data_IF_242534243058
#
_entry.id   IF_242534243058
#
_cell.length_a   1.000
_cell.length_b   1.000
_cell.length_c   1.000
_cell.angle_alpha   90.00
_cell.angle_beta   90.00
_cell.angle_gamma   90.00
#
_symmetry.space_group_name_H-M   'P 1'
#
loop_
_entity.id
_entity.type
_entity.pdbx_description
1 polymer ?
#
# COMPACT_ATOMS: atom_id res chain seq x y z
N UNK A 1 -3.55 8.93 -53.25
CA UNK A 1 -4.38 8.60 -52.32
C UNK A 1 -3.02 8.44 -51.05
N UNK A 2 -2.36 9.60 -50.66
CA UNK A 2 -1.84 9.30 -49.16
C UNK A 2 -2.80 9.08 -48.20
N UNK A 3 -2.47 7.94 -47.74
CA UNK A 3 -3.16 7.65 -45.81
C UNK A 3 -2.67 8.60 -45.05
N UNK A 4 -2.63 9.32 -44.53
CA UNK A 4 -2.09 10.08 -43.53
C UNK A 4 -2.61 9.70 -42.47
N UNK A 5 -1.70 8.27 -41.65
CA UNK A 5 -2.23 7.89 -40.48
C UNK A 5 -1.90 9.37 -39.38
N UNK A 6 -3.16 9.86 -39.14
CA UNK A 6 -3.41 10.41 -38.10
C UNK A 6 -2.84 9.98 -36.77
N UNK A 7 -1.64 10.38 -36.22
CA UNK A 7 -1.17 10.05 -34.98
C UNK A 7 -1.83 10.83 -33.86
N UNK A 8 -2.64 10.14 -33.52
CA UNK A 8 -3.23 11.39 -32.36
C UNK A 8 -1.79 11.61 -31.30
N UNK A 9 -1.35 12.87 -31.58
CA UNK A 9 -0.32 13.24 -30.23
C UNK A 9 -1.23 13.38 -29.29
N UNK A 10 -1.11 12.39 -28.38
CA UNK A 10 -1.10 12.30 -26.87
C UNK A 10 -0.62 13.61 -26.08
N UNK A 11 -1.53 14.40 -26.08
CA UNK A 11 -1.46 15.86 -24.98
C UNK A 11 -0.77 15.34 -23.47
N UNK A 12 -0.06 16.09 -22.69
CA UNK A 12 0.50 15.73 -21.62
C UNK A 12 -0.63 15.77 -20.78
N UNK A 13 -1.72 16.41 -20.90
CA UNK A 13 -2.83 16.83 -20.27
C UNK A 13 -3.11 14.95 -20.56
N UNK A 14 -3.97 14.37 -21.70
CA UNK A 14 -4.53 12.78 -21.53
C UNK A 14 -3.35 12.09 -21.27
N UNK A 15 -2.54 12.21 -20.86
CA UNK A 15 -1.61 11.05 -20.21
C UNK A 15 -1.27 11.69 -19.25
N UNK A 16 -1.52 12.56 -18.20
CA UNK A 16 -2.10 12.81 -16.83
C UNK A 16 -3.38 12.40 -16.11
N UNK A 17 -4.51 12.71 -17.04
CA UNK A 17 -5.72 12.18 -17.33
C UNK A 17 -5.52 10.56 -16.92
N UNK A 18 -4.94 10.32 -17.38
CA UNK A 18 -4.92 8.36 -17.65
C UNK A 18 -3.82 7.68 -16.59
N UNK A 19 -3.01 8.58 -16.05
CA UNK A 19 -2.18 7.66 -15.17
C UNK A 19 -3.05 8.19 -14.22
N UNK A 20 -4.15 9.60 -13.02
CA UNK A 20 -5.13 9.44 -12.45
C UNK A 20 -5.85 8.36 -12.71
N UNK A 21 -6.31 8.30 -13.56
CA UNK A 21 -7.71 6.82 -13.79
C UNK A 21 -6.86 5.42 -13.18
N UNK A 22 -5.31 5.74 -13.36
CA UNK A 22 -4.74 4.17 -12.71
C UNK A 22 -4.76 4.27 -11.39
N UNK A 23 -4.59 5.60 -11.26
CA UNK A 23 -4.18 5.51 -9.61
C UNK A 23 -5.68 5.10 -8.86
N UNK A 24 -6.71 5.62 -9.39
CA UNK A 24 -8.01 5.23 -8.64
C UNK A 24 -8.25 3.57 -8.82
N UNK A 25 -7.71 2.75 -9.09
CA UNK A 25 -7.72 1.49 -9.05
C UNK A 25 -6.54 0.78 -7.95
N UNK A 26 -5.17 1.22 -7.95
CA UNK A 26 -4.21 1.04 -7.24
C UNK A 26 -3.91 1.65 -6.12
N UNK A 27 -4.56 2.66 -5.35
CA UNK A 27 -4.74 3.58 -4.21
C UNK A 27 -6.05 2.39 -3.03
N UNK A 28 -7.25 1.93 -3.75
CA UNK A 28 -7.68 1.07 -2.55
C UNK A 28 -7.06 -0.20 -2.59
N UNK A 29 -6.61 -0.81 -3.27
CA UNK A 29 -5.90 -2.41 -3.51
C UNK A 29 -4.59 -2.29 -2.44
N UNK A 30 -3.82 -0.75 -2.46
CA UNK A 30 -2.60 -0.23 -1.18
C UNK A 30 -3.41 -0.44 0.19
N UNK A 31 -4.90 -0.10 0.04
CA UNK A 31 -5.26 0.43 1.49
C UNK A 31 -6.07 -0.74 1.86
N UNK A 32 -6.18 -2.09 1.42
CA UNK A 32 -6.06 -3.11 1.67
C UNK A 32 -5.47 -3.73 2.01
N UNK A 33 -3.98 -3.85 1.31
CA UNK A 33 -2.60 -4.43 2.10
C UNK A 33 -2.25 -4.22 3.10
N UNK A 34 -2.70 -2.51 3.68
CA UNK A 34 -2.26 -1.71 4.74
C UNK A 34 -2.96 -2.31 5.46
N UNK A 35 -4.30 -2.54 5.50
CA UNK A 35 -5.53 -3.04 6.34
C UNK A 35 -4.75 -4.36 6.66
N UNK A 36 -4.72 -5.55 5.55
CA UNK A 36 -4.32 -6.62 5.95
C UNK A 36 -2.77 -7.01 6.68
N UNK A 37 -2.12 -6.11 6.44
CA UNK A 37 -0.82 -6.00 7.03
C UNK A 37 -1.10 -5.54 9.17
N UNK A 38 -2.08 -4.51 9.21
CA UNK A 38 -2.25 -4.44 10.70
C UNK A 38 -3.01 -5.10 11.07
N UNK A 39 -3.94 -6.09 10.51
CA UNK A 39 -4.71 -7.02 10.96
C UNK A 39 -3.42 -8.06 11.54
N UNK A 40 -3.10 -8.83 10.81
CA UNK A 40 -1.76 -9.65 11.02
C UNK A 40 -0.81 -9.07 11.84
N UNK A 41 -0.34 -7.80 11.97
CA UNK A 41 0.08 -7.28 13.53
C UNK A 41 -0.38 -7.78 15.18
N UNK A 42 -1.75 -7.08 14.47
CA UNK A 42 -3.11 -6.83 16.24
C UNK A 42 -2.97 -8.53 16.43
N UNK A 43 -3.01 -9.87 15.43
CA UNK A 43 -3.20 -11.36 15.32
C UNK A 43 -2.06 -11.88 15.83
N UNK A 44 -0.82 -11.08 15.80
CA UNK A 44 0.58 -11.45 15.93
C UNK A 44 0.70 -11.11 17.63
N UNK A 45 0.14 -10.10 17.99
CA UNK A 45 0.12 -9.36 19.25
C UNK A 45 -0.75 -10.22 20.30
N UNK A 46 -1.58 -10.54 20.26
CA UNK A 46 -2.55 -11.34 20.76
C UNK A 46 -2.47 -12.61 20.79
N UNK A 47 -1.66 -13.54 19.73
CA UNK A 47 -0.77 -14.63 20.14
C UNK A 47 0.21 -14.62 21.51
N UNK A 48 1.13 -13.35 20.82
CA UNK A 48 2.43 -13.02 22.34
C UNK A 48 2.04 -13.10 23.59
N UNK A 49 1.35 -12.17 23.58
CA UNK A 49 0.20 -12.22 24.94
C UNK A 49 -0.30 -13.75 25.40
N UNK A 50 -0.80 -14.61 24.89
CA UNK A 50 -1.17 -15.29 25.40
C UNK A 50 0.01 -16.42 25.60
N UNK A 51 1.00 -16.35 24.54
CA UNK A 51 2.32 -17.09 24.87
C UNK A 51 2.92 -16.55 26.17
N UNK A 52 3.11 -15.39 26.63
CA UNK A 52 3.52 -14.84 28.00
C UNK A 52 2.32 -15.34 28.84
N UNK A 53 1.30 -15.54 28.68
CA UNK A 53 0.46 -16.11 29.76
C UNK A 53 0.74 -17.41 30.09
N UNK A 54 1.03 -18.19 29.38
CA UNK A 54 1.21 -20.10 29.00
C UNK A 54 2.93 -20.01 29.71
N UNK A 55 3.70 -19.27 29.52
CA UNK A 55 4.76 -19.02 30.55
C UNK A 55 5.39 -19.08 32.08
N UNK A 56 4.54 -17.57 32.43
CA UNK A 56 4.04 -17.70 33.64
C UNK A 56 3.10 -18.50 33.85
N UNK A 57 2.26 -18.83 33.74
CA UNK A 57 1.50 -20.36 34.30
C UNK A 57 2.20 -22.01 33.88
N UNK A 58 3.67 -21.57 33.97
CA UNK A 58 4.52 -22.70 33.88
C UNK A 58 3.76 -23.63 33.05
N UNK A 59 3.05 -23.62 31.46
CA UNK A 59 2.83 -24.28 30.50
C UNK A 59 3.24 -23.93 29.49
N UNK A 60 3.12 -25.20 28.04
CA UNK A 60 4.22 -24.84 27.15
C UNK A 60 3.80 -23.81 26.51
N UNK A 61 4.84 -23.03 26.10
CA UNK A 61 5.06 -21.87 25.21
C UNK A 61 6.08 -22.19 24.28
N UNK A 62 5.98 -21.75 22.88
CA UNK A 62 6.92 -21.36 21.70
C UNK A 62 7.83 -20.42 21.94
N UNK A 63 7.53 -19.19 22.31
CA UNK A 63 8.22 -17.70 22.68
C UNK A 63 8.60 -17.22 20.69
N UNK A 64 8.30 -18.01 19.61
CA UNK A 64 8.55 -17.74 18.12
C UNK A 64 7.98 -16.41 17.75
N UNK A 65 7.07 -15.70 18.70
CA UNK A 65 6.20 -14.50 18.22
C UNK A 65 7.18 -13.09 18.11
N UNK A 66 8.44 -13.94 18.53
CA UNK A 66 9.35 -12.40 19.06
C UNK A 66 10.37 -12.30 17.62
N UNK A 67 10.60 -13.25 16.90
CA UNK A 67 10.92 -13.49 16.06
C UNK A 67 10.17 -12.73 14.28
N UNK A 68 9.03 -13.17 14.77
CA UNK A 68 7.93 -13.01 13.56
C UNK A 68 7.48 -11.49 13.60
N UNK A 69 7.34 -10.40 14.73
CA UNK A 69 6.74 -9.48 14.96
C UNK A 69 7.83 -8.44 14.13
N UNK A 70 9.10 -8.39 14.12
CA UNK A 70 9.80 -7.62 13.29
C UNK A 70 9.54 -7.61 11.69
N UNK A 71 9.46 -9.05 11.12
CA UNK A 71 8.84 -9.10 9.60
C UNK A 71 7.58 -8.81 9.82
N UNK A 72 6.60 -8.61 10.62
CA UNK A 72 5.02 -8.65 10.25
C UNK A 72 5.29 -6.80 10.21
N UNK A 73 6.21 -5.97 11.30
CA UNK A 73 6.34 -5.07 11.04
C UNK A 73 7.23 -3.64 10.15
N UNK A 74 7.99 -4.87 9.58
CA UNK A 74 8.71 -4.65 7.90
C UNK A 74 7.35 -4.40 7.25
N UNK A 75 6.78 -5.02 6.83
CA UNK A 75 5.46 -5.68 6.41
C UNK A 75 4.58 -4.05 5.78
N UNK A 76 4.57 -3.82 7.11
CA UNK A 76 3.26 -2.92 7.63
C UNK A 76 3.96 -1.63 7.08
N UNK A 77 5.15 -1.29 7.34
CA UNK A 77 6.04 -0.06 7.23
C UNK A 77 5.94 -0.17 5.56
N UNK A 78 6.67 -1.25 4.72
CA UNK A 78 6.66 -1.06 3.55
C UNK A 78 5.26 -0.83 2.71
N UNK A 79 3.91 -1.61 2.71
CA UNK A 79 2.92 -1.28 2.85
C UNK A 79 1.93 0.00 3.07
N UNK A 80 2.81 0.91 4.29
CA UNK A 80 2.53 2.21 4.11
C UNK A 80 3.35 3.24 3.09
N UNK A 81 4.30 2.74 3.13
CA UNK A 81 5.44 3.99 2.14
C UNK A 81 4.98 3.27 0.83
N UNK A 82 4.25 2.39 0.22
CA UNK A 82 3.73 2.00 -1.11
C UNK A 82 2.41 2.93 -1.19
N UNK A 83 1.74 2.74 -0.18
CA UNK A 83 0.37 3.79 -0.57
C UNK A 83 0.50 5.43 -0.40
N UNK A 84 1.41 5.81 0.49
CA UNK A 84 1.65 7.28 0.76
C UNK A 84 2.59 7.32 -0.84
N UNK A 85 3.34 7.05 -1.20
CA UNK A 85 3.83 7.08 -2.35
C UNK A 85 2.81 7.48 -3.28
N UNK A 86 1.60 6.38 -3.72
CA UNK A 86 0.47 6.59 -4.74
C UNK A 86 -0.32 7.90 -4.16
N UNK A 87 -0.21 8.31 -2.95
CA UNK A 87 -1.07 9.83 -2.59
C UNK A 87 -0.31 10.56 -3.28
N UNK A 88 0.92 10.91 -2.81
CA UNK A 88 1.70 11.72 -3.80
C UNK A 88 1.82 11.83 -5.15
N UNK A 89 2.22 11.13 -5.55
CA UNK A 89 1.65 10.81 -6.78
C UNK A 89 0.42 11.35 -7.47
N UNK A 90 -0.51 11.12 -6.95
CA UNK A 90 -1.74 11.15 -7.13
C UNK A 90 -2.55 12.80 -7.44
N UNK A 91 -1.76 13.61 -5.71
CA UNK A 91 -1.25 14.81 -5.37
C UNK A 91 -0.43 15.61 -6.52
N UNK A 92 0.17 15.38 -6.63
CA UNK A 92 1.19 16.22 -8.30
C UNK A 92 0.58 15.59 -9.28
N UNK A 93 0.04 14.84 -9.84
CA UNK A 93 -0.75 14.79 -10.72
C UNK A 93 -1.86 15.82 -10.84
N UNK A 94 -2.72 15.66 -10.31
CA UNK A 94 -3.73 16.41 -9.57
C UNK A 94 -3.08 17.98 -9.60
N UNK A 95 -2.72 18.66 -9.47
CA UNK A 95 -1.56 20.01 -9.25
C UNK A 95 -1.37 20.41 -10.35
N UNK A 96 -0.57 19.63 -11.69
CA UNK A 96 -0.54 19.44 -12.94
C UNK A 96 -1.56 19.54 -13.82
N UNK A 97 -2.67 18.95 -13.27
CA UNK A 97 -4.08 19.42 -14.47
C UNK A 97 -4.70 20.91 -14.15
N UNK A 98 -4.93 21.03 -12.66
CA UNK A 98 -5.48 22.36 -11.85
C UNK A 98 -4.76 23.60 -12.46
N UNK A 99 -3.47 23.26 -12.78
CA UNK A 99 -2.26 24.63 -13.14
C UNK A 99 -2.72 24.51 -14.43
N UNK A 100 -3.36 23.50 -15.77
CA UNK A 100 -3.21 23.92 -16.93
C UNK A 100 -4.54 23.91 -17.13
N UNK A 101 -5.42 24.36 -16.59
CA UNK A 101 -7.33 24.43 -16.97
C UNK A 101 -6.80 26.20 -16.79
#
# INVERSE_FOLDING_TARGET
>A
MANATETKTKTPETTIRAELAKLEWMIPDAKRDLAKAAERLAARGIAAVKECHAMIADEPCSMGWTEFAEQDARHASEAKAKLTALFEHRQLLQYLIDEND
#
